data_IF_027167627595
#
_entry.id   IF_027167627595
#
_cell.length_a   1.000
_cell.length_b   1.000
_cell.length_c   1.000
_cell.angle_alpha   90.00
_cell.angle_beta   90.00
_cell.angle_gamma   90.00
#
_symmetry.space_group_name_H-M   'P 1'
#
loop_
_entity.id
_entity.type
_entity.pdbx_description
1 polymer ?
#
# COMPACT_ATOMS: atom_id res chain seq x y z
N UNK A 1 -12.28 -7.57 -26.11
CA UNK A 1 -10.77 -7.66 -26.26
C UNK A 1 -10.37 -6.90 -27.38
N UNK A 2 -9.78 -5.95 -26.90
CA UNK A 2 -9.37 -5.18 -27.93
C UNK A 2 -7.61 -5.38 -28.54
N UNK A 3 -7.42 -5.40 -29.67
CA UNK A 3 -5.96 -5.59 -30.30
C UNK A 3 -5.16 -4.37 -30.13
N UNK A 4 -3.96 -4.88 -29.54
CA UNK A 4 -2.99 -3.59 -29.40
C UNK A 4 -1.62 -4.62 -30.41
N UNK A 5 -1.45 -3.56 -31.35
CA UNK A 5 -0.13 -4.09 -32.57
C UNK A 5 -1.27 -5.52 -32.64
N UNK A 6 -1.62 -5.68 -33.21
CA UNK A 6 -2.58 -7.42 -33.70
C UNK A 6 -1.99 -8.13 -33.10
N UNK A 7 -2.44 -7.93 -31.59
CA UNK A 7 -1.96 -9.16 -30.70
C UNK A 7 -3.10 -8.82 -29.57
N UNK A 8 -3.88 -9.95 -28.96
CA UNK A 8 -4.85 -9.72 -28.19
C UNK A 8 -3.97 -9.63 -26.59
N UNK A 9 -4.80 -8.41 -26.07
CA UNK A 9 -3.99 -8.15 -25.08
C UNK A 9 -5.46 -8.19 -24.06
N UNK A 10 -4.93 -8.14 -22.60
CA UNK A 10 -5.85 -8.01 -21.69
C UNK A 10 -5.79 -6.32 -21.08
N UNK A 11 -6.91 -5.90 -21.36
CA UNK A 11 -7.01 -4.56 -20.98
C UNK A 11 -6.96 -3.80 -19.47
N UNK A 12 -6.50 -2.95 -19.43
CA UNK A 12 -6.03 -2.19 -17.79
C UNK A 12 -7.54 -2.21 -17.33
N UNK A 13 -7.18 -2.97 -15.79
CA UNK A 13 -8.03 -2.41 -14.84
C UNK A 13 -8.32 -1.13 -14.20
N UNK A 14 -7.82 -0.54 -15.01
CA UNK A 14 -7.37 1.47 -14.49
C UNK A 14 -8.36 2.11 -14.97
N UNK A 15 -9.05 2.87 -14.51
CA UNK A 15 -10.22 3.82 -14.86
C UNK A 15 -9.84 4.37 -15.78
N UNK A 16 -10.29 4.65 -17.53
CA UNK A 16 -10.02 4.61 -18.36
C UNK A 16 -9.82 6.46 -18.71
N UNK A 17 -10.53 6.85 -17.40
CA UNK A 17 -10.35 8.79 -17.30
C UNK A 17 -9.83 9.21 -16.51
N UNK A 18 -9.16 8.76 -15.54
CA UNK A 18 -8.18 8.68 -14.46
C UNK A 18 -7.05 9.01 -14.55
N UNK A 19 -6.24 9.90 -13.73
CA UNK A 19 -4.61 10.20 -14.22
C UNK A 19 -4.12 9.71 -12.90
N UNK A 20 -3.65 8.52 -12.59
CA UNK A 20 -2.61 7.66 -11.43
C UNK A 20 -1.57 8.02 -11.17
N UNK A 21 -1.27 8.95 -11.86
CA UNK A 21 0.09 9.98 -11.62
C UNK A 21 -0.42 11.23 -10.75
N UNK A 22 -1.99 12.22 -10.73
CA UNK A 22 -1.96 13.10 -10.32
C UNK A 22 -2.47 12.84 -8.39
N UNK A 23 -2.30 13.84 -8.11
CA UNK A 23 -2.21 13.74 -6.29
C UNK A 23 -3.43 12.91 -6.00
N UNK A 24 -3.62 11.85 -5.36
CA UNK A 24 -4.71 11.40 -4.29
C UNK A 24 -4.47 11.06 -3.16
N UNK A 25 -5.22 11.28 -2.56
CA UNK A 25 -5.53 10.27 -1.22
C UNK A 25 -5.67 9.06 -1.21
N UNK A 26 -4.92 7.96 -0.60
CA UNK A 26 -5.29 6.67 -0.78
C UNK A 26 -4.97 6.22 1.26
N UNK A 27 -5.64 5.02 1.18
CA UNK A 27 -5.53 4.29 2.84
C UNK A 27 -4.81 2.97 2.24
N UNK A 28 -3.90 2.69 3.13
CA UNK A 28 -2.69 1.23 2.47
C UNK A 28 -3.10 0.53 3.84
N UNK A 29 -3.03 -0.64 3.56
CA UNK A 29 -3.43 -1.80 4.63
C UNK A 29 -1.95 -3.17 4.86
N UNK A 30 -0.64 -3.20 5.43
CA UNK A 30 -0.23 -3.84 5.12
C UNK A 30 -0.58 -5.49 5.93
N UNK A 31 -0.79 -6.53 4.42
CA UNK A 31 -1.17 -7.68 4.75
C UNK A 31 0.47 -8.50 4.74
N UNK A 32 0.43 -9.73 6.06
CA UNK A 32 1.26 -10.20 6.06
C UNK A 32 0.96 -12.07 5.14
N UNK A 33 1.84 -12.45 4.58
CA UNK A 33 1.49 -13.94 3.87
C UNK A 33 0.80 -14.66 5.17
N UNK A 34 -0.51 -15.89 4.37
CA UNK A 34 -1.12 -16.58 5.36
C UNK A 34 -1.98 -15.39 6.20
N UNK A 35 -2.01 -14.60 6.50
CA UNK A 35 -2.65 -13.60 7.45
C UNK A 35 -1.97 -13.91 8.79
N UNK A 36 -0.87 -14.18 8.78
CA UNK A 36 -0.48 -14.43 9.75
C UNK A 36 0.18 -13.23 10.76
N UNK A 37 -0.25 -13.41 12.47
CA UNK A 37 -0.49 -12.02 13.37
C UNK A 37 1.04 -11.68 13.91
N UNK A 38 1.97 -11.39 12.83
CA UNK A 38 3.41 -11.54 12.96
C UNK A 38 3.57 -10.10 13.56
N UNK A 39 3.02 -9.02 13.52
CA UNK A 39 2.92 -7.28 13.42
C UNK A 39 2.77 -7.06 14.96
N UNK A 40 2.10 -7.94 15.40
CA UNK A 40 1.85 -7.63 17.02
C UNK A 40 0.11 -8.10 17.29
N UNK A 41 -0.31 -7.66 18.80
CA UNK A 41 -1.77 -8.39 19.16
C UNK A 41 -2.53 -6.59 19.68
N UNK A 42 -3.33 -6.93 19.76
CA UNK A 42 -4.32 -5.67 20.82
C UNK A 42 -4.42 -6.19 21.71
N UNK A 43 -4.15 -5.62 22.97
CA UNK A 43 -4.55 -5.75 24.26
C UNK A 43 -5.07 -3.88 24.64
N UNK A 44 -6.32 -4.59 25.46
CA UNK A 44 -7.50 -3.27 26.07
C UNK A 44 -7.25 -2.22 24.76
N UNK A 45 -7.91 -2.22 23.39
CA UNK A 45 -7.76 -1.58 22.51
C UNK A 45 -6.82 -0.87 21.61
N UNK A 46 -5.95 -1.32 22.58
CA UNK A 46 -4.59 -0.14 21.79
C UNK A 46 -3.36 -1.53 21.40
N UNK A 47 -2.99 -1.30 19.80
CA UNK A 47 -1.79 -2.15 19.11
C UNK A 47 -1.18 -2.02 20.02
N UNK A 48 -0.05 -3.90 20.33
CA UNK A 48 1.22 -3.63 21.01
C UNK A 48 1.72 -4.18 19.65
N UNK A 49 2.84 -3.62 19.39
CA UNK A 49 3.53 -3.90 18.33
C UNK A 49 4.42 -5.42 18.98
N UNK A 50 4.70 -5.95 17.85
CA UNK A 50 5.74 -7.35 17.76
C UNK A 50 7.05 -6.19 17.10
N UNK A 51 8.44 -6.82 17.53
CA UNK A 51 9.12 -6.31 16.55
C UNK A 51 9.74 -6.56 15.28
N UNK A 52 8.65 -7.00 14.54
CA UNK A 52 8.16 -7.13 13.39
C UNK A 52 7.71 -6.20 12.69
N UNK A 53 7.05 -5.73 14.10
CA UNK A 53 5.60 -4.67 14.01
C UNK A 53 6.53 -3.77 13.76
N UNK A 54 7.04 -3.02 14.59
CA UNK A 54 8.58 -1.98 15.17
C UNK A 54 8.85 -1.57 13.68
N UNK A 55 9.47 -2.32 12.84
CA UNK A 55 10.24 -2.24 12.10
C UNK A 55 9.48 -2.63 10.56
N UNK A 56 7.88 -2.65 10.52
CA UNK A 56 7.42 -2.30 9.51
C UNK A 56 6.32 -0.58 9.71
N UNK A 57 6.37 -0.49 11.26
CA UNK A 57 6.20 1.04 11.41
C UNK A 57 7.07 2.12 11.21
N UNK A 58 8.28 1.68 11.32
CA UNK A 58 9.52 2.46 11.04
C UNK A 58 9.71 2.76 9.30
N UNK A 59 9.77 1.81 9.01
CA UNK A 59 9.72 2.09 7.29
C UNK A 59 8.69 2.75 6.91
N UNK A 60 7.44 2.36 7.51
CA UNK A 60 6.55 3.36 6.75
C UNK A 60 6.77 5.03 6.88
N UNK A 61 6.85 5.12 8.26
CA UNK A 61 7.38 6.94 8.43
C UNK A 61 8.66 7.18 7.92
N UNK A 62 10.05 6.25 7.17
CA UNK A 62 10.51 6.71 6.24
C UNK A 62 10.11 6.73 4.89
N UNK A 63 9.05 6.57 4.41
CA UNK A 63 9.01 7.03 3.17
C UNK A 63 8.70 8.10 2.38
N UNK A 64 8.31 8.71 3.16
CA UNK A 64 8.27 10.69 2.57
C UNK A 64 9.40 10.60 2.25
N UNK A 65 10.90 10.15 2.86
CA UNK A 65 12.67 10.66 3.21
C UNK A 65 12.82 10.27 1.79
N UNK A 66 12.74 9.02 1.31
CA UNK A 66 12.63 8.37 -0.15
C UNK A 66 11.79 8.71 -1.80
N UNK A 67 10.80 8.82 -1.04
CA UNK A 67 9.00 9.30 -1.65
C UNK A 67 9.28 10.42 -1.20
N UNK A 68 10.07 11.39 -2.18
CA UNK A 68 8.94 12.92 -1.85
C UNK A 68 7.78 13.49 -2.23
N UNK A 69 7.22 12.70 -3.43
CA UNK A 69 5.95 13.02 -3.08
C UNK A 69 4.87 11.97 -2.63
N UNK A 70 5.17 11.35 -1.80
CA UNK A 70 4.21 11.11 -0.46
C UNK A 70 3.70 12.03 0.69
N UNK A 71 3.12 12.02 1.03
CA UNK A 71 2.80 12.98 2.43
C UNK A 71 1.84 12.21 3.12
N UNK A 72 2.17 11.65 4.07
CA UNK A 72 1.49 11.13 5.38
C UNK A 72 0.96 12.24 6.02
N UNK A 73 -0.43 11.69 6.14
CA UNK A 73 -2.09 11.63 7.11
C UNK A 73 -1.47 10.65 8.39
N UNK A 74 -1.41 11.23 9.47
CA UNK A 74 -0.91 10.32 10.56
C UNK A 74 -1.94 8.91 10.98
#
# INVERSE_FOLDING_TARGET
MTLYFNKYRIESNRLQFWDYSAPGSYFITVNTQDRLTILGKIEYGRMILSDVGKIVSEFIKEIPTYHTRVIQDE
#
